data_IF_274040658576
#
_entry.id   IF_274040658576
#
_cell.length_a   1.000
_cell.length_b   1.000
_cell.length_c   1.000
_cell.angle_alpha   90.00
_cell.angle_beta   90.00
_cell.angle_gamma   90.00
#
_symmetry.space_group_name_H-M   'P 1'
#
loop_
_entity.id
_entity.type
_entity.pdbx_description
1 polymer ?
#
# COMPACT_ATOMS: atom_id res chain seq x y z
N UNK A 1 -38.91 1.96 43.56
CA UNK A 1 -38.87 0.44 43.88
C UNK A 1 -38.99 0.04 42.09
N UNK A 2 -38.65 -0.51 41.20
CA UNK A 2 -37.11 -0.77 41.39
C UNK A 2 -36.31 -0.93 39.94
N UNK A 3 -35.25 -0.67 39.61
CA UNK A 3 -35.56 -0.65 38.19
C UNK A 3 -34.86 -1.85 38.12
N UNK A 4 -34.93 -3.06 37.16
CA UNK A 4 -34.36 -4.25 36.74
C UNK A 4 -33.09 -3.86 36.17
N UNK A 5 -32.04 -4.10 36.76
CA UNK A 5 -30.59 -4.47 36.51
C UNK A 5 -30.65 -5.55 35.63
N UNK A 6 -30.11 -5.53 34.26
CA UNK A 6 -29.85 -6.67 33.25
C UNK A 6 -28.65 -7.12 33.61
N UNK A 7 -28.30 -8.28 33.52
CA UNK A 7 -27.12 -9.16 33.68
C UNK A 7 -26.35 -8.65 32.33
N UNK A 8 -25.37 -8.09 32.64
CA UNK A 8 -24.21 -8.03 31.51
C UNK A 8 -23.35 -9.46 31.46
N UNK A 9 -23.80 -9.77 29.90
CA UNK A 9 -23.36 -10.74 29.93
C UNK A 9 -21.32 -10.91 29.36
N UNK A 10 -20.83 -11.66 30.23
CA UNK A 10 -19.19 -11.74 29.70
C UNK A 10 -18.15 -11.37 28.63
N UNK A 11 -17.88 -10.42 28.55
CA UNK A 11 -16.94 -10.35 26.97
C UNK A 11 -16.35 -11.19 26.69
N UNK A 12 -16.50 -12.30 26.26
CA UNK A 12 -15.67 -13.35 25.79
C UNK A 12 -14.73 -13.18 24.85
N UNK A 13 -15.44 -11.76 23.96
CA UNK A 13 -14.60 -11.73 22.90
C UNK A 13 -13.05 -11.05 22.79
N UNK A 14 -12.64 -10.17 24.30
CA UNK A 14 -11.73 -9.42 24.94
C UNK A 14 -10.50 -10.58 24.84
N UNK A 15 -10.61 -12.02 25.49
CA UNK A 15 -10.06 -12.95 25.54
C UNK A 15 -8.76 -13.56 24.41
N UNK A 16 -9.66 -13.93 23.16
CA UNK A 16 -9.43 -14.32 22.24
C UNK A 16 -8.27 -12.79 20.98
N UNK A 17 -9.03 -12.03 21.36
CA UNK A 17 -8.55 -10.78 21.03
C UNK A 17 -7.00 -10.65 21.31
N UNK A 18 -7.08 -10.32 22.78
CA UNK A 18 -6.08 -10.31 22.84
C UNK A 18 -4.55 -10.86 22.57
N UNK A 19 -5.31 -12.61 22.88
CA UNK A 19 -4.27 -13.83 22.86
C UNK A 19 -3.84 -13.23 21.14
N UNK A 20 -4.72 -13.22 20.17
CA UNK A 20 -4.55 -13.32 18.84
C UNK A 20 -3.57 -11.83 18.57
N UNK A 21 -3.56 -10.71 19.44
CA UNK A 21 -2.71 -9.41 19.16
C UNK A 21 -1.04 -9.87 19.60
N UNK A 22 -1.13 -10.81 20.99
CA UNK A 22 -0.22 -11.18 21.36
C UNK A 22 0.46 -12.19 21.15
N UNK A 23 0.06 -13.00 20.19
CA UNK A 23 0.50 -14.17 19.40
C UNK A 23 1.18 -13.39 17.77
N UNK A 24 0.41 -12.32 17.45
CA UNK A 24 0.58 -11.71 16.46
C UNK A 24 2.28 -10.71 16.45
N UNK A 25 2.18 -10.38 17.75
CA UNK A 25 3.39 -9.41 17.72
C UNK A 25 4.55 -9.60 18.27
N UNK A 26 4.81 -11.50 19.11
CA UNK A 26 5.63 -12.34 19.13
C UNK A 26 6.12 -12.44 17.82
N UNK A 27 5.15 -13.25 16.94
CA UNK A 27 5.33 -13.27 15.43
C UNK A 27 6.17 -12.54 14.50
N UNK A 28 5.65 -11.13 14.93
CA UNK A 28 5.94 -9.97 14.23
C UNK A 28 7.75 -10.05 14.72
N UNK A 29 7.30 -9.88 16.03
CA UNK A 29 9.16 -9.91 16.95
C UNK A 29 10.29 -10.73 16.28
N UNK A 30 9.96 -11.68 16.31
CA UNK A 30 10.59 -13.02 15.71
C UNK A 30 11.10 -12.73 14.20
N UNK A 31 10.05 -12.57 13.36
CA UNK A 31 10.53 -12.37 12.13
C UNK A 31 11.35 -11.13 12.33
N UNK A 32 11.22 -10.18 12.94
CA UNK A 32 12.01 -8.83 12.77
C UNK A 32 13.44 -9.38 13.64
N UNK A 33 13.60 -9.97 14.38
CA UNK A 33 14.97 -10.83 14.97
C UNK A 33 15.64 -11.49 14.13
N UNK A 34 14.63 -12.35 13.48
CA UNK A 34 15.37 -13.70 12.47
C UNK A 34 15.99 -12.91 11.04
N UNK A 35 15.22 -11.69 10.44
CA UNK A 35 15.75 -10.74 9.53
C UNK A 35 16.87 -10.30 9.47
N UNK A 36 17.05 -9.59 11.24
CA UNK A 36 17.99 -8.88 11.47
C UNK A 36 19.15 -9.53 11.97
N UNK A 37 19.14 -11.38 12.05
CA UNK A 37 20.47 -12.35 12.62
C UNK A 37 21.41 -11.87 11.73
N UNK A 38 21.22 -11.90 10.39
CA UNK A 38 22.05 -11.96 9.36
C UNK A 38 22.74 -10.53 8.54
N UNK A 39 22.57 -9.87 9.80
CA UNK A 39 23.08 -7.83 8.72
C UNK A 39 24.32 -8.12 9.55
N UNK A 40 25.07 -7.57 8.63
CA UNK A 40 26.81 -7.36 8.72
C UNK A 40 26.52 -5.50 9.09
N UNK A 41 26.50 -5.29 10.48
CA UNK A 41 26.26 -4.15 10.93
C UNK A 41 27.71 -3.21 10.82
N UNK A 42 28.57 -3.88 10.41
CA UNK A 42 29.95 -3.21 9.62
C UNK A 42 29.82 -2.84 8.40
N UNK A 43 29.46 -3.23 7.82
CA UNK A 43 28.80 -3.39 6.39
C UNK A 43 28.18 -2.17 6.48
N UNK A 44 26.89 -2.11 7.26
CA UNK A 44 26.26 -0.91 7.37
C UNK A 44 26.58 0.24 7.56
N UNK A 45 27.42 0.23 8.49
CA UNK A 45 28.40 1.53 9.13
C UNK A 45 29.45 2.05 8.18
N UNK A 46 29.83 1.17 7.54
CA UNK A 46 30.27 1.24 6.57
C UNK A 46 30.30 2.33 5.12
N UNK A 47 28.74 1.93 5.10
CA UNK A 47 27.96 2.19 3.94
C UNK A 47 27.73 3.79 4.27
N UNK A 48 27.32 3.50 5.29
CA UNK A 48 26.39 4.83 5.83
C UNK A 48 27.40 6.02 6.03
N UNK A 49 28.73 6.01 6.45
CA UNK A 49 29.96 6.79 6.78
C UNK A 49 30.31 7.26 5.45
N UNK A 50 30.36 5.94 4.40
CA UNK A 50 30.97 6.55 3.11
C UNK A 50 29.93 7.23 2.38
N UNK A 51 28.77 7.65 2.54
CA UNK A 51 27.58 8.20 1.93
C UNK A 51 27.39 9.35 2.96
N UNK A 52 27.77 9.30 4.19
CA UNK A 52 27.95 10.47 4.79
C UNK A 52 26.69 11.70 4.84
N UNK A 53 26.89 12.85 4.69
CA UNK A 53 25.19 13.84 4.22
C UNK A 53 24.42 13.46 2.99
N UNK A 54 25.06 12.91 2.16
CA UNK A 54 24.42 12.38 1.16
C UNK A 54 23.82 11.39 0.85
N UNK A 55 23.53 10.73 1.74
CA UNK A 55 22.11 9.42 2.73
C UNK A 55 20.99 10.63 2.90
N UNK A 56 21.24 11.79 3.05
CA UNK A 56 19.75 12.29 3.50
C UNK A 56 19.36 13.00 1.94
N UNK A 57 19.92 12.77 0.89
CA UNK A 57 19.42 13.16 -0.33
C UNK A 57 18.92 12.13 -0.57
N UNK A 58 18.52 10.82 -0.41
CA UNK A 58 17.75 9.89 -0.71
C UNK A 58 16.49 9.98 -0.17
N UNK A 59 16.54 10.86 1.00
CA UNK A 59 14.55 11.20 1.53
C UNK A 59 14.36 11.91 0.36
N UNK A 60 15.02 13.09 -0.50
CA UNK A 60 14.18 14.08 -1.36
C UNK A 60 13.57 13.37 -2.36
N UNK A 61 14.02 12.13 -3.11
CA UNK A 61 12.67 11.85 -4.21
C UNK A 61 11.77 11.18 -3.57
N UNK A 62 12.09 10.80 -1.92
CA UNK A 62 10.85 10.30 -1.66
C UNK A 62 9.67 10.99 -1.28
N UNK A 63 10.12 12.22 -0.64
CA UNK A 63 9.67 13.28 -0.26
C UNK A 63 8.43 14.03 -1.48
N UNK A 64 9.33 14.03 -2.24
CA UNK A 64 9.12 14.55 -3.87
C UNK A 64 7.83 13.61 -4.69
N UNK A 65 8.29 11.79 -4.54
CA UNK A 65 6.98 11.19 -4.74
C UNK A 65 6.04 11.54 -3.80
N UNK A 66 6.06 11.85 -2.21
CA UNK A 66 4.66 11.70 -1.63
C UNK A 66 4.19 13.08 -2.00
N UNK A 67 4.77 14.19 -2.35
CA UNK A 67 4.37 15.54 -2.71
C UNK A 67 3.38 15.08 -4.22
N UNK A 68 4.04 14.91 -5.02
CA UNK A 68 3.49 14.74 -5.97
C UNK A 68 2.12 13.77 -6.07
N UNK A 69 2.14 12.67 -5.37
CA UNK A 69 1.02 11.89 -5.24
C UNK A 69 -0.10 12.38 -4.54
N UNK A 70 0.62 13.45 -3.69
CA UNK A 70 -0.69 14.46 -2.39
C UNK A 70 -1.32 14.64 -3.91
N UNK A 71 -0.75 15.44 -4.54
CA UNK A 71 -1.10 16.40 -5.49
C UNK A 71 -2.11 16.01 -6.46
N UNK A 72 -1.59 14.76 -6.95
CA UNK A 72 -2.32 13.56 -8.26
C UNK A 72 -3.87 13.34 -7.19
N UNK A 73 -3.72 12.64 -5.78
CA UNK A 73 -4.94 12.56 -4.89
C UNK A 73 -5.74 13.77 -4.88
N UNK A 74 -5.23 15.22 -4.40
CA UNK A 74 -6.10 16.32 -4.26
C UNK A 74 -6.78 16.17 -5.60
N UNK A 75 -6.66 16.27 -6.89
CA UNK A 75 -7.23 16.45 -7.85
C UNK A 75 -8.17 14.95 -8.45
N UNK A 76 -7.56 14.18 -7.98
CA UNK A 76 -8.97 13.26 -7.67
C UNK A 76 -10.27 13.51 -6.57
N UNK A 77 -10.12 13.92 -5.56
CA UNK A 77 -10.65 14.64 -4.64
C UNK A 77 -11.33 15.55 -4.74
N UNK A 78 -10.89 16.49 -5.87
CA UNK A 78 -11.96 17.57 -6.60
C UNK A 78 -12.65 17.02 -7.60
N UNK A 79 -12.21 15.81 -8.27
CA UNK A 79 -13.13 15.43 -9.32
C UNK A 79 -14.40 14.57 -9.03
N UNK A 80 -14.10 14.15 -7.84
CA UNK A 80 -15.50 13.46 -6.84
C UNK A 80 -16.27 15.07 -5.96
N UNK A 81 -15.77 16.01 -6.18
CA UNK A 81 -16.87 17.26 -5.42
C UNK A 81 -16.36 17.57 -4.01
N UNK A 82 -15.19 16.88 -3.59
CA UNK A 82 -14.60 17.07 -2.25
C UNK A 82 -13.48 17.87 -2.25
N UNK A 83 -13.30 19.07 -1.66
CA UNK A 83 -11.88 19.72 -1.38
C UNK A 83 -11.13 19.61 0.17
N UNK A 84 -10.09 18.96 -0.36
CA UNK A 84 -9.14 18.61 0.84
C UNK A 84 -7.74 19.39 0.44
N UNK A 85 -7.69 19.86 1.74
CA UNK A 85 -6.81 21.17 2.09
C UNK A 85 -5.52 20.05 1.69
N UNK A 86 -4.22 20.61 1.28
CA UNK A 86 -3.11 20.06 0.49
C UNK A 86 -2.18 18.97 2.02
N UNK A 87 -2.30 19.60 2.99
CA UNK A 87 -1.80 20.09 4.28
C UNK A 87 -1.82 18.65 4.87
N UNK A 88 -3.17 18.28 4.52
CA UNK A 88 -3.77 17.19 5.38
C UNK A 88 -3.98 16.07 4.51
N UNK A 89 -4.20 15.88 3.39
CA UNK A 89 -3.83 15.25 2.46
C UNK A 89 -2.39 14.41 2.89
N UNK A 90 -1.45 15.09 2.78
CA UNK A 90 0.32 14.82 3.05
C UNK A 90 0.20 14.55 4.11
N UNK A 91 -0.57 15.03 5.72
CA UNK A 91 0.05 14.10 6.59
C UNK A 91 -1.18 12.98 6.43
N UNK A 92 -1.67 12.66 6.04
CA UNK A 92 -2.54 11.48 5.91
C UNK A 92 -2.14 10.81 5.01
N UNK A 93 -1.32 10.45 3.90
CA UNK A 93 -0.11 10.27 3.05
C UNK A 93 1.32 9.20 4.11
N UNK A 94 1.86 10.40 4.75
CA UNK A 94 3.08 10.35 5.54
C UNK A 94 2.43 9.15 6.60
N UNK A 95 0.97 9.09 7.16
CA UNK A 95 0.95 8.13 7.95
C UNK A 95 0.67 6.98 7.96
N UNK A 96 -0.21 6.83 6.30
CA UNK A 96 -0.32 5.32 5.41
C UNK A 96 1.30 5.21 4.91
N UNK A 97 1.79 5.53 4.85
CA UNK A 97 3.21 5.22 4.09
C UNK A 97 4.29 4.39 5.07
N UNK A 98 3.92 4.99 6.52
CA UNK A 98 4.58 4.97 7.48
C UNK A 98 4.06 3.44 8.07
N UNK A 99 2.71 3.56 8.23
CA UNK A 99 2.12 2.45 8.46
C UNK A 99 2.72 1.14 7.38
N UNK A 100 2.72 1.05 5.84
CA UNK A 100 3.24 0.21 4.64
C UNK A 100 4.66 -0.04 4.84
N UNK A 101 5.34 0.48 5.50
CA UNK A 101 6.69 0.36 5.20
C UNK A 101 7.01 -0.20 7.17
N UNK A 102 6.72 0.24 8.23
CA UNK A 102 6.30 0.15 9.58
C UNK A 102 5.70 -0.95 10.22
N UNK A 103 4.92 -1.82 9.35
CA UNK A 103 4.05 -2.58 9.60
C UNK A 103 4.07 -4.05 9.27
N UNK A 104 3.76 -5.69 9.63
CA UNK A 104 3.55 -7.01 9.36
C UNK A 104 2.31 -6.37 8.32
N UNK A 105 2.30 -6.66 6.91
CA UNK A 105 1.35 -6.69 6.24
C UNK A 105 0.52 -5.43 6.01
N UNK A 106 1.34 -4.07 6.17
CA UNK A 106 1.07 -3.03 6.67
C UNK A 106 0.54 -2.34 5.37
N UNK A 107 0.67 -2.90 3.76
CA UNK A 107 -0.15 -2.36 2.65
C UNK A 107 -1.67 -3.00 2.77
N UNK A 108 -2.28 -3.89 3.39
CA UNK A 108 -3.53 -3.81 3.66
C UNK A 108 -4.04 -3.08 4.62
N UNK A 109 -3.45 -2.70 5.54
CA UNK A 109 -4.09 -1.88 6.69
C UNK A 109 -3.92 -0.52 6.45
N UNK A 110 -3.05 0.35 5.76
CA UNK A 110 -2.28 1.47 5.49
C UNK A 110 -3.51 1.64 4.14
N UNK A 111 -4.52 1.08 3.91
CA UNK A 111 -5.16 1.01 2.70
C UNK A 111 -6.63 1.32 3.05
N UNK A 112 -6.98 0.63 4.07
CA UNK A 112 -8.15 0.79 5.53
C UNK A 112 -8.13 2.22 6.05
N UNK A 113 -6.39 2.63 6.48
CA UNK A 113 -6.69 3.95 7.49
C UNK A 113 -6.86 4.83 6.17
N UNK A 114 -6.30 5.13 4.81
CA UNK A 114 -6.78 6.45 4.16
C UNK A 114 -8.02 7.35 4.33
N UNK A 115 -9.22 6.01 3.76
CA UNK A 115 -10.14 6.49 3.90
C UNK A 115 -10.87 6.51 5.43
N UNK A 116 -10.33 6.38 6.31
CA UNK A 116 -10.82 6.34 8.05
C UNK A 116 -10.90 7.33 8.19
N UNK A 117 -9.02 8.09 7.94
CA UNK A 117 -8.69 9.13 7.94
C UNK A 117 -8.83 10.69 7.79
N UNK A 118 -9.33 9.93 6.20
CA UNK A 118 -10.25 11.18 5.33
C UNK A 118 -11.49 11.70 6.21
N UNK A 119 -12.34 10.51 6.60
CA UNK A 119 -13.57 10.23 6.83
C UNK A 119 -13.57 11.27 8.54
N UNK A 120 -12.32 10.79 9.20
CA UNK A 120 -12.28 11.41 10.25
C UNK A 120 -11.98 12.66 10.49
N UNK A 121 -11.41 13.31 9.04
CA UNK A 121 -11.00 14.65 8.87
C UNK A 121 -12.20 15.11 8.47
N UNK A 122 -13.30 14.58 8.61
CA UNK A 122 -14.49 15.86 7.79
C UNK A 122 -14.50 16.17 5.81
N UNK A 123 -13.55 15.68 5.09
CA UNK A 123 -13.18 15.67 4.27
C UNK A 123 -14.17 15.38 3.16
N UNK A 124 -14.02 13.68 3.57
CA UNK A 124 -14.97 12.82 2.58
C UNK A 124 -15.99 11.60 3.06
N UNK A 125 -16.53 11.38 2.86
CA UNK A 125 -17.97 9.82 3.45
C UNK A 125 -16.84 8.63 3.21
N UNK A 126 -16.84 7.75 4.06
CA UNK A 126 -16.27 6.34 4.02
C UNK A 126 -16.05 5.63 2.07
N UNK A 127 -17.47 6.25 1.77
CA UNK A 127 -17.45 5.48 0.06
C UNK A 127 -16.63 6.37 -1.06
N UNK A 128 -16.75 7.33 -0.50
CA UNK A 128 -16.03 8.83 -1.21
C UNK A 128 -14.60 8.49 -1.12
N UNK A 129 -14.47 8.22 -0.07
CA UNK A 129 -12.75 7.77 0.31
C UNK A 129 -12.22 6.64 -0.46
N UNK A 130 -13.01 5.52 -0.13
CA UNK A 130 -12.88 4.19 -0.54
C UNK A 130 -12.75 4.14 -2.38
N UNK A 131 -13.59 4.71 -2.60
CA UNK A 131 -13.57 4.99 -4.70
C UNK A 131 -12.42 5.78 -4.85
N UNK A 132 -11.88 7.08 -4.21
CA UNK A 132 -10.76 7.52 -4.32
C UNK A 132 -8.89 6.99 -4.35
N UNK A 133 -9.78 6.25 -2.83
CA UNK A 133 -8.31 5.14 -3.03
C UNK A 133 -8.03 4.06 -4.11
N UNK A 134 -9.51 3.67 -4.38
CA UNK A 134 -8.96 2.41 -5.46
C UNK A 134 -9.05 3.00 -6.62
N UNK A 135 -9.45 4.58 -7.55
CA UNK A 135 -8.96 4.75 -8.46
C UNK A 135 -7.68 5.26 -8.65
N UNK A 136 -6.97 5.99 -7.33
CA UNK A 136 -5.70 6.06 -7.18
C UNK A 136 -4.77 4.95 -7.33
N UNK A 137 -5.36 3.54 -7.13
CA UNK A 137 -4.36 2.35 -6.89
C UNK A 137 -4.64 2.00 -8.41
N UNK A 138 -5.42 2.17 -9.28
CA UNK A 138 -5.74 1.93 -10.74
C UNK A 138 -4.72 2.69 -11.69
N UNK A 139 -4.59 3.73 -10.99
CA UNK A 139 -3.66 4.90 -11.98
C UNK A 139 -2.27 4.52 -11.57
N UNK A 140 -2.07 4.29 -10.55
CA UNK A 140 -0.67 3.82 -9.81
C UNK A 140 0.01 2.55 -10.22
N UNK A 141 -1.06 1.25 -10.22
CA UNK A 141 -0.60 0.25 -11.13
C UNK A 141 -0.49 0.42 -12.49
N UNK A 142 -1.61 1.18 -13.39
CA UNK A 142 -1.10 1.37 -14.50
C UNK A 142 0.44 1.83 -15.24
N UNK A 143 0.29 2.97 -14.21
CA UNK A 143 1.75 3.96 -14.35
C UNK A 143 2.98 2.93 -13.96
N UNK A 144 2.38 1.76 -13.52
CA UNK A 144 3.79 0.86 -12.71
C UNK A 144 3.91 0.06 -14.03
N UNK A 145 2.84 -0.39 -14.75
CA UNK A 145 3.17 -1.29 -16.12
C UNK A 145 3.49 -0.72 -16.86
N UNK A 146 3.19 0.46 -17.50
CA UNK A 146 3.79 1.74 -18.64
C UNK A 146 5.11 1.57 -17.99
N UNK A 147 5.76 2.36 -16.60
CA UNK A 147 6.87 2.13 -15.99
C UNK A 147 7.96 1.25 -16.21
N UNK A 148 7.58 -0.18 -16.08
CA UNK A 148 8.34 -1.52 -16.24
C UNK A 148 8.21 -1.81 -17.69
N UNK A 149 7.61 -1.47 -18.59
CA UNK A 149 7.34 -1.62 -20.22
C UNK A 149 8.59 -1.01 -20.51
N UNK A 150 8.38 0.18 -20.01
CA UNK A 150 9.52 1.47 -20.62
C UNK A 150 10.87 0.77 -20.39
N UNK A 151 11.21 0.90 -19.09
CA UNK A 151 11.80 0.08 -18.77
C UNK A 151 13.08 -0.96 -19.47
N UNK A 152 11.95 -2.01 -19.54
CA UNK A 152 12.32 -3.30 -20.07
C UNK A 152 12.65 -2.95 -21.95
N UNK A 153 11.77 -1.89 -22.44
CA UNK A 153 12.37 -1.58 -23.91
C UNK A 153 13.70 -0.79 -23.85
N UNK A 154 13.91 0.22 -23.19
CA UNK A 154 15.29 1.13 -23.18
C UNK A 154 16.16 0.58 -22.17
N UNK A 155 16.00 -0.25 -21.33
CA UNK A 155 16.67 -1.35 -20.81
C UNK A 155 17.32 -2.41 -20.58
N UNK A 156 16.49 -3.06 -21.98
CA UNK A 156 16.54 -4.27 -22.89
C UNK A 156 18.33 -4.83 -23.01
N UNK A 157 19.03 -3.67 -23.51
CA UNK A 157 20.48 -4.27 -23.36
C UNK A 157 20.94 -4.48 -22.23
N UNK A 158 21.05 -3.64 -21.14
CA UNK A 158 21.80 -4.27 -20.02
C UNK A 158 20.75 -5.16 -19.72
N UNK A 159 19.71 -5.46 -19.29
CA UNK A 159 19.12 -6.87 -18.83
C UNK A 159 19.15 -7.94 -19.96
N UNK A 160 20.19 -7.58 -20.69
CA UNK A 160 20.21 -8.90 -21.67
C UNK A 160 21.57 -9.32 -21.51
N UNK A 161 22.75 -8.29 -21.05
CA UNK A 161 24.07 -8.72 -20.78
C UNK A 161 24.04 -9.23 -19.17
N UNK A 162 22.79 -9.04 -18.01
CA UNK A 162 22.66 -9.62 -16.96
C UNK A 162 22.28 -10.76 -16.72
N UNK A 163 21.01 -10.97 -18.26
CA UNK A 163 20.51 -12.44 -18.55
C UNK A 163 21.66 -13.71 -18.71
N UNK A 164 22.34 -12.85 -19.66
CA UNK A 164 23.87 -14.05 -20.15
C UNK A 164 24.22 -14.13 -19.08
N UNK A 165 24.86 -13.63 -18.16
CA UNK A 165 25.99 -14.18 -16.95
C UNK A 165 25.07 -15.13 -16.23
N UNK A 166 23.68 -15.16 -16.11
CA UNK A 166 22.77 -15.86 -15.49
C UNK A 166 22.40 -16.87 -16.00
N UNK A 167 22.71 -17.41 -17.36
CA UNK A 167 22.68 -18.06 -18.25
C UNK A 167 21.88 -18.60 -19.18
N UNK A 168 20.58 -17.21 -18.93
CA UNK A 168 19.25 -17.00 -19.75
C UNK A 168 19.01 -16.03 -20.79
N UNK A 169 20.23 -15.99 -22.08
CA UNK A 169 20.84 -15.09 -22.81
C UNK A 169 19.25 -14.54 -23.41
N UNK A 170 17.99 -14.77 -23.42
CA UNK A 170 17.21 -14.94 -24.35
C UNK A 170 16.14 -14.54 -23.79
N UNK A 171 15.83 -15.04 -22.50
CA UNK A 171 14.37 -15.14 -21.42
C UNK A 171 14.73 -13.18 -20.86
N UNK A 172 15.37 -13.02 -20.22
CA UNK A 172 15.58 -12.09 -18.96
C UNK A 172 14.60 -10.55 -20.10
N UNK A 173 14.78 -9.95 -21.23
CA UNK A 173 14.28 -9.27 -21.62
C UNK A 173 12.56 -9.33 -21.72
N UNK A 174 12.38 -10.62 -22.51
CA UNK A 174 10.93 -10.91 -22.43
C UNK A 174 10.11 -11.28 -21.42
N UNK A 175 10.67 -11.44 -19.96
CA UNK A 175 10.30 -11.50 -18.81
C UNK A 175 9.87 -10.00 -18.31
N UNK A 176 10.87 -9.51 -18.06
CA UNK A 176 10.57 -7.89 -17.95
C UNK A 176 9.20 -6.89 -18.68
N UNK A 177 8.68 -7.54 -20.13
CA UNK A 177 8.00 -6.59 -20.86
C UNK A 177 6.54 -7.72 -20.59
N UNK A 178 6.57 -8.69 -20.01
CA UNK A 178 5.66 -9.64 -19.87
C UNK A 178 5.33 -9.25 -18.13
N UNK A 179 6.20 -8.99 -17.39
CA UNK A 179 6.09 -8.72 -15.89
C UNK A 179 4.98 -7.20 -16.22
N UNK A 180 5.31 -6.38 -17.15
CA UNK A 180 5.00 -4.85 -17.47
C UNK A 180 3.70 -4.95 -18.00
N UNK A 181 3.54 -6.13 -19.03
CA UNK A 181 2.35 -6.49 -19.63
C UNK A 181 1.28 -6.96 -18.91
N UNK A 182 1.53 -7.93 -17.88
CA UNK A 182 0.94 -8.81 -16.79
C UNK A 182 0.25 -7.29 -15.69
N UNK A 183 1.09 -6.59 -15.08
CA UNK A 183 0.77 -6.00 -14.34
C UNK A 183 -0.10 -4.39 -14.99
N UNK A 184 -0.14 -4.50 -16.45
CA UNK A 184 -0.95 -3.51 -17.31
C UNK A 184 -2.27 -4.44 -17.19
N UNK A 185 -2.50 -5.57 -17.66
CA UNK A 185 -3.53 -6.00 -18.03
C UNK A 185 -4.25 -6.72 -16.56
N UNK A 186 -3.74 -6.71 -15.71
CA UNK A 186 -4.06 -6.61 -13.78
C UNK A 186 -4.79 -5.19 -14.00
N UNK A 187 -4.16 -3.77 -13.91
CA UNK A 187 -4.77 -2.85 -13.84
C UNK A 187 -6.24 -2.49 -14.93
N UNK A 188 -6.04 -3.09 -15.92
CA UNK A 188 -6.98 -2.48 -16.73
C UNK A 188 -8.63 -3.88 -16.38
N UNK A 189 -8.06 -5.04 -16.05
CA UNK A 189 -9.56 -5.96 -15.28
C UNK A 189 -10.01 -5.73 -13.85
N UNK A 190 -8.83 -4.79 -13.14
CA UNK A 190 -9.69 -4.77 -12.25
C UNK A 190 -10.55 -2.99 -11.76
N UNK A 191 -10.14 -2.70 -12.95
CA UNK A 191 -10.93 -1.31 -13.95
C UNK A 191 -12.19 -1.24 -14.69
N UNK A 192 -12.23 -2.78 -15.11
CA UNK A 192 -13.48 -3.08 -15.62
C UNK A 192 -14.39 -3.49 -14.42
N UNK A 193 -13.77 -4.58 -13.98
CA UNK A 193 -14.58 -5.11 -12.21
C UNK A 193 -15.19 -3.92 -11.48
N UNK A 194 -14.63 -2.57 -11.68
CA UNK A 194 -15.04 -1.22 -10.39
C UNK A 194 -16.22 -0.89 -11.70
N UNK A 195 -15.54 -0.62 -12.67
CA UNK A 195 -17.09 0.03 -13.79
C UNK A 195 -18.33 -0.94 -13.65
N UNK A 196 -18.00 -2.34 -13.65
CA UNK A 196 -19.71 -3.21 -14.01
C UNK A 196 -20.36 -3.39 -12.78
N UNK A 197 -20.25 -2.45 -11.88
CA UNK A 197 -21.02 -2.56 -11.00
C UNK A 197 -20.62 -4.00 -9.93
N UNK A 198 -19.91 -4.64 -10.39
CA UNK A 198 -19.54 -6.28 -9.89
C UNK A 198 -19.00 -5.92 -8.15
N UNK A 199 -18.71 -4.92 -7.75
CA UNK A 199 -18.57 -4.81 -6.41
C UNK A 199 -19.52 -4.40 -5.69
N UNK A 200 -20.69 -3.95 -6.40
CA UNK A 200 -21.93 -3.36 -5.76
C UNK A 200 -22.90 -4.79 -6.08
N UNK A 201 -22.82 -5.78 -6.96
CA UNK A 201 -23.38 -7.11 -6.13
C UNK A 201 -22.88 -7.87 -5.08
N UNK A 202 -21.18 -7.85 -4.38
CA UNK A 202 -20.45 -8.40 -4.07
C UNK A 202 -20.99 -8.09 -2.75
N UNK A 203 -21.08 -6.17 -2.72
CA UNK A 203 -21.35 -5.97 -1.57
C UNK A 203 -22.87 -6.40 -1.41
N UNK A 204 -23.56 -6.52 -2.49
CA UNK A 204 -25.39 -6.43 -1.64
C UNK A 204 -25.34 -8.13 -1.47
N UNK A 205 -24.59 -9.03 -1.52
CA UNK A 205 -24.05 -10.50 -1.25
C UNK A 205 -24.38 -10.69 -0.06
N UNK A 206 -22.91 -10.30 0.45
CA UNK A 206 -22.22 -9.79 1.36
C UNK A 206 -23.06 -9.54 2.72
N UNK A 207 -24.22 -8.44 2.42
CA UNK A 207 -24.86 -8.10 3.09
C UNK A 207 -26.28 -8.78 3.36
N UNK A 208 -26.43 -9.98 2.49
CA UNK A 208 -27.09 -10.85 2.41
C UNK A 208 -27.31 -11.70 3.58
N UNK A 209 -25.42 -11.93 3.52
CA UNK A 209 -25.08 -12.60 4.38
C UNK A 209 -25.00 -12.04 5.59
N UNK A 210 -25.98 -11.10 6.62
CA UNK A 210 -26.30 -11.10 7.80
C UNK A 210 -26.28 -11.94 8.57
N UNK A 211 -24.98 -12.18 9.38
CA UNK A 211 -25.68 -12.71 10.67
C UNK A 211 -26.37 -12.26 11.78
#
# INVERSE_FOLDING_TARGET
MGAASQPSLPDRGRGLRALGNAVGGLLALAMLVWVFRGVDTSAVTSALARAGGWAALAAVPFGVGLMVDTVAWRGLMLRVGRRAGYLRLLQVRIATESAVVGLAGGAVLAEGLAPLLLFRSGHATVGEGAATVAIRKLALLLSQGIYVGLAAILGGGAVAVLSEAMGWPRLGPWLLVLAGLLICLAALALQSLLRDGTVGRIHRLVQRVRW
#
